data_IF_473779722723
#
_entry.id   IF_473779722723
#
_cell.length_a   1.000
_cell.length_b   1.000
_cell.length_c   1.000
_cell.angle_alpha   90.00
_cell.angle_beta   90.00
_cell.angle_gamma   90.00
#
_symmetry.space_group_name_H-M   'P 1'
#
loop_
_entity.id
_entity.type
_entity.pdbx_description
1 polymer ?
#
# COMPACT_ATOMS: atom_id res chain seq x y z
N UNK A 1 -15.95 5.82 5.22
CA UNK A 1 -16.11 5.04 3.72
C UNK A 1 -15.67 3.13 4.22
N UNK A 2 -16.49 2.46 3.22
CA UNK A 2 -15.99 1.48 3.28
C UNK A 2 -15.19 0.82 2.66
N UNK A 3 -13.69 -0.06 2.72
CA UNK A 3 -12.62 -0.24 1.92
C UNK A 3 -12.77 -1.86 2.41
N UNK A 4 -13.18 -2.45 1.25
CA UNK A 4 -12.58 -3.99 0.98
C UNK A 4 -11.50 -4.47 -0.07
N UNK A 5 -10.34 -5.04 0.49
CA UNK A 5 -9.43 -5.86 -0.41
C UNK A 5 -9.46 -7.25 -0.07
N UNK A 6 -8.78 -7.97 -1.38
CA UNK A 6 -8.62 -9.14 -1.06
C UNK A 6 -7.37 -9.19 -1.99
N UNK A 7 -6.21 -10.39 -1.53
CA UNK A 7 -5.10 -10.76 -2.25
C UNK A 7 -5.67 -11.40 -3.26
N UNK A 8 -5.02 -11.30 -4.29
CA UNK A 8 -4.56 -12.27 -5.80
C UNK A 8 -4.07 -13.50 -4.74
N UNK A 9 -4.58 -15.09 -5.35
CA UNK A 9 -4.57 -15.97 -4.27
C UNK A 9 -2.92 -16.45 -4.81
N UNK A 10 -2.66 -16.04 -5.63
CA UNK A 10 -0.73 -16.08 -6.56
C UNK A 10 -0.29 -15.19 -5.89
N UNK A 11 -0.55 -14.13 -5.95
CA UNK A 11 0.38 -12.80 -5.37
C UNK A 11 0.81 -12.89 -4.11
N UNK A 12 1.44 -11.63 -3.44
CA UNK A 12 1.75 -11.39 -1.59
C UNK A 12 0.21 -10.99 -0.80
N UNK A 13 0.73 -11.74 -0.23
CA UNK A 13 -0.41 -11.06 0.75
C UNK A 13 -0.34 -9.48 1.13
N UNK A 14 -1.57 -9.03 1.76
CA UNK A 14 -1.87 -7.18 1.67
C UNK A 14 -0.73 -6.79 3.10
N UNK A 15 -0.69 -6.06 3.17
CA UNK A 15 0.64 -5.11 4.06
C UNK A 15 -0.23 -3.67 4.37
N UNK A 16 -1.39 -3.17 3.68
CA UNK A 16 -2.04 -2.18 4.16
C UNK A 16 -2.95 -1.64 3.03
N UNK A 17 -4.04 -0.89 3.61
CA UNK A 17 -5.10 0.05 3.17
C UNK A 17 -4.91 0.81 3.28
N UNK A 18 -4.92 2.29 2.61
CA UNK A 18 -4.59 3.41 2.50
C UNK A 18 -6.35 4.03 1.91
N UNK A 19 -6.41 5.41 2.34
CA UNK A 19 -7.11 6.30 1.24
C UNK A 19 -6.50 7.63 1.31
N UNK A 20 -6.06 8.38 0.06
CA UNK A 20 -5.36 9.56 -0.47
C UNK A 20 -6.90 10.56 -0.54
N UNK A 21 -6.55 11.41 -0.06
CA UNK A 21 -7.51 12.90 0.02
C UNK A 21 -6.53 13.47 -0.62
N UNK A 22 -7.02 14.22 -1.77
CA UNK A 22 -6.09 15.57 -2.05
C UNK A 22 -7.71 16.40 -2.53
N UNK A 23 -7.07 17.98 -2.18
CA UNK A 23 -7.65 19.24 -2.03
C UNK A 23 -7.29 20.05 -3.02
N UNK A 24 -8.25 21.82 -2.33
CA UNK A 24 -7.53 22.37 -2.52
C UNK A 24 -7.30 23.79 -1.65
N UNK A 25 -6.22 23.96 -1.39
CA UNK A 25 -6.20 24.95 -0.25
C UNK A 25 -5.40 26.14 -0.96
N UNK A 26 -6.10 27.57 -0.30
CA UNK A 26 -5.60 28.79 -1.08
C UNK A 26 -4.81 28.61 -2.78
N UNK A 27 -5.78 27.87 -3.69
CA UNK A 27 -5.63 27.81 -5.22
C UNK A 27 -4.48 26.94 -5.20
N UNK A 28 -3.31 26.06 -3.96
CA UNK A 28 -2.43 25.47 -4.11
C UNK A 28 -3.55 23.77 -3.60
N UNK A 29 -2.52 22.81 -4.62
CA UNK A 29 -3.07 21.35 -4.76
C UNK A 29 -2.12 20.62 -3.27
N UNK A 30 -3.29 20.04 -3.03
CA UNK A 30 -2.61 19.42 -1.05
C UNK A 30 -3.07 17.88 -1.21
N UNK A 31 -2.35 17.20 -0.89
CA UNK A 31 -2.47 15.59 -0.87
C UNK A 31 -2.07 15.54 0.90
N UNK A 32 -3.07 14.13 1.08
CA UNK A 32 -2.77 13.78 2.40
C UNK A 32 -2.86 12.24 2.19
N UNK A 33 -2.30 11.16 2.68
CA UNK A 33 -2.15 9.69 2.70
C UNK A 33 -2.33 9.06 3.89
N UNK A 34 -3.93 8.47 4.54
CA UNK A 34 -3.98 7.93 5.18
C UNK A 34 -4.01 6.75 5.45
N UNK A 35 -3.20 5.94 6.02
CA UNK A 35 -2.77 4.09 6.14
C UNK A 35 -4.53 4.00 7.37
N UNK A 36 -5.29 3.13 7.09
CA UNK A 36 -6.17 3.03 7.12
C UNK A 36 -6.99 1.25 7.86
N UNK A 37 -6.04 0.68 7.66
CA UNK A 37 -5.73 -0.50 8.52
C UNK A 37 -4.38 -1.51 7.73
N UNK A 38 -3.80 -1.58 8.63
CA UNK A 38 -2.45 -2.30 8.76
C UNK A 38 -2.35 -4.23 8.83
N UNK A 39 -1.51 -4.72 8.08
CA UNK A 39 -1.40 -6.37 8.45
C UNK A 39 -1.32 -6.39 9.80
N UNK A 40 -0.79 -7.83 10.11
CA UNK A 40 -0.33 -8.79 11.42
C UNK A 40 -0.71 -7.92 12.81
N UNK A 41 -2.08 -7.26 13.18
CA UNK A 41 -2.57 -6.63 14.45
C UNK A 41 -1.90 -5.24 14.68
N UNK A 42 -1.05 -4.74 13.57
CA UNK A 42 -0.43 -3.76 13.63
C UNK A 42 -1.55 -2.38 13.64
N UNK A 43 -1.68 -1.45 14.50
CA UNK A 43 -2.19 -0.11 14.78
C UNK A 43 -1.35 0.90 13.73
N UNK A 44 -2.57 1.86 12.83
CA UNK A 44 -2.26 3.01 12.44
C UNK A 44 -2.03 4.16 13.34
N UNK A 45 -0.23 4.70 13.36
CA UNK A 45 -0.52 5.96 14.29
C UNK A 45 -0.85 6.90 13.94
N UNK A 46 -1.95 6.92 14.79
CA UNK A 46 -2.76 8.78 14.70
C UNK A 46 -1.96 10.02 14.77
N UNK A 47 -0.92 10.22 14.78
CA UNK A 47 -0.13 11.25 14.76
C UNK A 47 0.42 11.45 13.18
N UNK A 48 1.02 10.15 12.40
CA UNK A 48 1.31 10.14 11.53
C UNK A 48 0.21 9.59 10.67
N UNK A 49 -0.53 8.82 10.47
CA UNK A 49 -1.52 8.20 9.96
C UNK A 49 -0.87 6.91 8.94
N UNK A 50 0.24 6.80 9.78
CA UNK A 50 1.05 5.58 9.15
C UNK A 50 1.22 3.84 9.87
N UNK A 51 0.85 2.93 8.83
CA UNK A 51 1.33 1.99 9.43
C UNK A 51 3.06 1.43 10.18
N UNK A 52 3.32 1.11 10.80
CA UNK A 52 5.07 0.63 10.91
C UNK A 52 4.77 -0.64 10.18
N UNK A 53 6.36 -0.81 10.26
CA UNK A 53 6.69 -1.69 8.99
C UNK A 53 6.52 -3.14 9.64
N UNK A 54 6.05 -4.40 9.05
CA UNK A 54 5.70 -5.38 9.40
C UNK A 54 6.30 -6.26 9.00
N UNK A 55 7.57 -6.21 8.36
CA UNK A 55 8.78 -6.96 8.73
C UNK A 55 8.59 -7.89 7.64
N UNK A 56 7.94 -7.57 6.57
CA UNK A 56 8.09 -8.43 5.24
C UNK A 56 9.12 -8.34 4.58
N UNK A 57 9.79 -9.57 3.87
CA UNK A 57 11.01 -9.80 3.46
C UNK A 57 11.22 -10.42 1.94
N UNK A 58 11.70 -9.96 1.30
CA UNK A 58 12.18 -11.13 0.02
C UNK A 58 13.51 -11.43 0.17
N UNK A 59 13.67 -13.08 -0.16
CA UNK A 59 14.75 -13.28 -0.47
C UNK A 59 15.05 -13.01 -2.07
N UNK A 60 16.46 -12.50 -2.31
CA UNK A 60 16.78 -12.37 -3.69
C UNK A 60 17.30 -13.10 -4.39
N UNK A 61 17.85 -14.23 -3.52
CA UNK A 61 18.26 -15.59 -4.21
C UNK A 61 17.29 -16.53 -4.91
N UNK A 62 16.21 -16.72 -4.58
CA UNK A 62 15.02 -17.56 -5.13
C UNK A 62 14.01 -16.84 -5.12
N UNK A 63 13.77 -15.44 -4.53
CA UNK A 63 12.27 -14.61 -4.88
C UNK A 63 11.61 -15.05 -3.86
N UNK A 64 11.90 -16.00 -3.09
CA UNK A 64 10.79 -16.08 -2.23
C UNK A 64 10.31 -14.71 -0.93
N UNK A 65 9.09 -14.83 -0.58
CA UNK A 65 8.81 -13.84 0.16
C UNK A 65 8.14 -14.44 1.85
N UNK A 66 7.93 -13.47 2.70
CA UNK A 66 7.96 -14.00 4.06
C UNK A 66 6.20 -14.34 4.06
N UNK A 67 6.20 -15.69 4.50
CA UNK A 67 5.04 -16.69 4.38
C UNK A 67 3.79 -16.52 5.31
N UNK A 68 4.77 -15.34 6.89
CA UNK A 68 3.79 -15.65 7.69
C UNK A 68 3.22 -13.84 7.94
N UNK A 69 4.02 -13.01 7.01
CA UNK A 69 3.53 -11.29 7.41
C UNK A 69 2.61 -11.54 6.23
N UNK A 70 1.83 -10.28 6.26
CA UNK A 70 0.34 -9.66 5.82
C UNK A 70 -0.80 -10.16 5.95
N UNK A 71 -1.69 -9.49 4.97
CA UNK A 71 -3.72 -10.41 4.93
C UNK A 71 -3.60 -10.93 3.92
N UNK A 72 -4.96 -11.80 3.72
CA UNK A 72 -5.08 -12.31 2.38
C UNK A 72 -6.34 -11.48 2.29
N UNK A 73 -6.92 -10.83 3.26
CA UNK A 73 -8.04 -10.00 3.36
C UNK A 73 -7.79 -8.96 4.23
N UNK A 74 -8.46 -7.57 3.44
CA UNK A 74 -8.47 -6.45 4.43
C UNK A 74 -10.06 -6.09 4.63
N UNK A 75 -10.54 -5.78 5.86
CA UNK A 75 -12.21 -4.95 5.32
C UNK A 75 -12.29 -3.75 6.61
N UNK A 76 -12.40 -2.37 6.09
CA UNK A 76 -12.10 -1.59 7.39
C UNK A 76 -13.57 -0.57 6.39
N UNK A 77 -14.07 0.25 8.04
CA UNK A 77 -14.42 1.54 8.02
C UNK A 77 -13.81 2.49 8.78
N UNK A 78 -13.93 3.39 7.67
CA UNK A 78 -13.08 4.68 8.20
C UNK A 78 -13.49 5.89 8.14
N UNK A 79 -13.38 6.79 8.58
CA UNK A 79 -14.02 8.20 8.60
C UNK A 79 -12.41 9.11 8.66
N UNK A 80 -13.05 10.06 7.69
CA UNK A 80 -12.00 11.25 7.83
C UNK A 80 -11.71 12.09 9.06
N UNK A 81 -10.43 11.94 10.00
CA UNK A 81 -10.24 12.57 11.40
C UNK A 81 -10.18 14.18 10.75
N UNK A 82 -9.87 14.98 9.90
CA UNK A 82 -10.14 15.89 9.26
C UNK A 82 -10.99 16.42 8.27
N UNK A 83 -11.93 15.75 8.51
CA UNK A 83 -13.36 15.62 7.45
C UNK A 83 -13.77 17.36 7.59
N UNK A 84 -13.49 18.61 6.51
CA UNK A 84 -13.81 19.81 6.19
C UNK A 84 -15.26 19.48 5.45
N UNK A 85 -16.76 19.79 5.75
CA UNK A 85 -17.98 19.85 5.06
C UNK A 85 -17.94 20.64 3.86
N UNK A 86 -17.14 22.04 3.76
CA UNK A 86 -17.13 23.27 2.86
C UNK A 86 -15.81 22.70 1.90
N UNK A 87 -14.81 21.40 2.38
CA UNK A 87 -13.91 21.47 1.64
C UNK A 87 -14.63 20.99 0.12
N UNK A 88 -13.82 21.20 -1.26
CA UNK A 88 -14.08 20.34 -2.30
C UNK A 88 -12.67 19.49 -2.02
N UNK A 89 -13.14 18.21 -2.19
CA UNK A 89 -12.22 17.16 -2.14
C UNK A 89 -12.38 15.69 -2.31
N UNK A 90 -11.25 15.19 -2.97
CA UNK A 90 -11.42 14.05 -3.86
C UNK A 90 -10.77 12.88 -2.77
N UNK A 91 -11.03 11.74 -2.66
CA UNK A 91 -10.61 10.52 -2.05
C UNK A 91 -10.73 8.98 -3.25
N UNK A 92 -9.85 8.27 -2.87
CA UNK A 92 -9.86 7.18 -3.81
C UNK A 92 -8.49 6.32 -2.59
N UNK A 93 -9.13 5.20 -2.45
CA UNK A 93 -8.52 3.89 -1.91
C UNK A 93 -7.49 3.51 -2.44
N UNK A 94 -5.94 3.40 -2.02
CA UNK A 94 -5.14 2.28 -2.57
C UNK A 94 -4.62 1.41 -1.32
N UNK A 95 -4.44 0.39 -2.17
CA UNK A 95 -4.00 -0.90 -1.26
C UNK A 95 -2.88 -1.66 -1.74
N UNK A 96 -2.04 -1.71 -0.70
CA UNK A 96 -0.40 -2.16 -0.81
C UNK A 96 0.19 -3.65 -0.68
N UNK A 97 0.40 -4.45 -1.39
CA UNK A 97 0.77 -5.97 -1.06
C UNK A 97 2.52 -5.64 -0.22
N UNK A 98 2.82 -7.07 0.16
CA UNK A 98 3.96 -7.13 0.58
C UNK A 98 4.73 -7.04 -0.42
N UNK A 99 6.26 -6.58 -0.21
CA UNK A 99 7.24 -6.17 -1.74
C UNK A 99 7.81 -7.50 -2.06
N UNK A 100 7.60 -7.72 -3.12
CA UNK A 100 7.90 -9.07 -3.86
C UNK A 100 9.30 -8.41 -4.63
N UNK A 101 10.01 -9.76 -5.43
CA UNK A 101 11.14 -9.53 -6.71
C UNK A 101 10.68 -8.77 -7.23
N UNK A 102 11.19 -8.00 -8.14
CA UNK A 102 11.17 -6.98 -9.38
C UNK A 102 10.88 -7.85 -10.31
N UNK A 103 10.51 -8.05 -11.65
CA UNK A 103 11.00 -8.98 -12.88
C UNK A 103 12.13 -8.79 -13.33
N UNK A 104 12.80 -7.90 -13.34
CA UNK A 104 14.55 -7.81 -13.24
C UNK A 104 15.28 -8.82 -12.43
N UNK A 105 14.71 -9.25 -11.30
CA UNK A 105 15.44 -9.95 -10.38
C UNK A 105 15.22 -11.29 -10.35
N UNK A 106 13.73 -11.48 -11.19
CA UNK A 106 13.57 -12.79 -11.42
C UNK A 106 13.75 -12.95 -12.96
N UNK A 107 14.45 -12.45 -13.66
CA UNK A 107 15.46 -12.75 -14.64
C UNK A 107 16.55 -13.41 -14.38
N UNK A 108 17.31 -12.30 -13.55
CA UNK A 108 18.72 -12.62 -13.12
C UNK A 108 18.93 -13.70 -12.32
N UNK A 109 17.89 -13.84 -11.12
CA UNK A 109 17.71 -15.76 -10.71
C UNK A 109 17.98 -16.57 -11.83
N UNK A 110 16.95 -16.64 -12.30
CA UNK A 110 17.17 -17.32 -13.44
C UNK A 110 17.75 -17.83 -14.22
N UNK A 111 18.99 -16.76 -14.51
CA UNK A 111 20.07 -16.76 -15.76
C UNK A 111 21.04 -17.20 -14.97
N UNK A 112 21.02 -17.32 -13.47
CA UNK A 112 22.13 -17.45 -12.48
C UNK A 112 23.24 -16.54 -12.34
N UNK A 113 22.42 -15.34 -12.50
CA UNK A 113 23.13 -13.68 -12.62
C UNK A 113 23.01 -13.46 -11.52
N UNK A 114 23.89 -12.04 -11.03
CA UNK A 114 23.28 -11.04 -9.84
C UNK A 114 22.44 -10.16 -10.50
N UNK A 115 21.67 -9.51 -9.49
CA UNK A 115 20.87 -8.57 -10.02
C UNK A 115 21.47 -7.41 -10.21
N UNK A 116 20.88 -6.64 -11.00
CA UNK A 116 21.45 -5.08 -11.42
C UNK A 116 21.32 -4.19 -10.19
N UNK A 117 22.67 -3.71 -9.44
CA UNK A 117 23.02 -2.98 -8.51
C UNK A 117 22.28 -1.36 -8.88
N UNK A 118 22.22 -1.36 -9.75
CA UNK A 118 21.28 0.38 -10.42
C UNK A 118 19.92 0.85 -10.47
N UNK A 119 19.49 -0.79 -10.50
CA UNK A 119 18.13 -0.49 -10.62
C UNK A 119 17.28 -1.27 -8.78
N UNK A 120 15.91 -1.03 -8.04
CA UNK A 120 15.55 -1.78 -7.61
C UNK A 120 15.23 -3.24 -7.71
N UNK A 121 15.89 -4.34 -6.77
CA UNK A 121 15.27 -5.38 -7.06
C UNK A 121 13.99 -6.08 -6.42
N UNK A 122 13.25 -5.43 -5.57
CA UNK A 122 12.32 -5.39 -5.35
C UNK A 122 11.72 -3.85 -6.12
N UNK A 123 9.98 -4.56 -5.81
CA UNK A 123 8.78 -3.84 -5.93
C UNK A 123 7.44 -3.77 -5.06
N UNK A 124 6.94 -2.84 -4.61
CA UNK A 124 5.31 -3.11 -4.11
C UNK A 124 4.42 -2.88 -5.06
N UNK A 125 3.34 -3.85 -5.22
CA UNK A 125 2.60 -3.50 -5.71
C UNK A 125 1.33 -3.30 -5.16
N UNK A 126 0.54 -2.43 -6.22
CA UNK A 126 -0.58 -1.67 -5.74
C UNK A 126 -1.76 -1.52 -6.30
N UNK A 127 -2.81 -1.54 -5.49
CA UNK A 127 -4.11 -1.50 -6.01
C UNK A 127 -4.99 0.26 -5.87
N UNK A 128 -5.37 0.55 -6.62
CA UNK A 128 -6.37 1.54 -6.21
C UNK A 128 -7.32 1.72 -7.13
N UNK A 129 -8.57 2.55 -6.10
CA UNK A 129 -9.84 2.69 -7.09
C UNK A 129 -10.22 3.75 -7.89
N UNK A 130 -11.11 4.11 -8.58
CA UNK A 130 -11.63 5.68 -8.84
C UNK A 130 -12.16 6.79 -7.92
N UNK A 131 -11.64 7.87 -8.30
CA UNK A 131 -11.65 9.05 -7.23
C UNK A 131 -13.23 9.06 -6.69
N UNK A 132 -13.89 9.37 -5.60
CA UNK A 132 -15.23 9.86 -5.11
C UNK A 132 -14.96 10.82 -4.54
N UNK A 133 -15.43 12.18 -5.78
CA UNK A 133 -14.86 13.54 -5.36
C UNK A 133 -16.32 13.90 -4.38
N UNK A 134 -16.14 15.21 -3.51
CA UNK A 134 -17.14 15.82 -2.16
C UNK A 134 -16.64 17.44 -3.05
N UNK A 135 -17.93 17.96 -2.99
CA UNK A 135 -18.54 19.07 -3.72
C UNK A 135 -19.12 20.13 -2.37
#
# INVERSE_FOLDING_TARGET
>A
FLVWAIADPQGAPLQRTQIIKGWLEDGEQKEQVFDIACSDGLSVDPKTHRCPDNQAWVDLSDCSISADSGSREMKVLWQDPEFKADQKAFYYSRVLENPVCRWSTWDAVRAGEKPRSDIPATIQERAWSSPIWLN
#
